data_IF_845986357577
#
_entry.id   IF_845986357577
#
_cell.length_a   1.000
_cell.length_b   1.000
_cell.length_c   1.000
_cell.angle_alpha   90.00
_cell.angle_beta   90.00
_cell.angle_gamma   90.00
#
_symmetry.space_group_name_H-M   'P 1'
#
loop_
_entity.id
_entity.type
_entity.pdbx_description
1 polymer ?
#
# COMPACT_ATOMS: atom_id res chain seq x y z
N UNK A 1 -23.84 -3.48 -22.67
CA UNK A 1 -23.76 -2.08 -21.68
C UNK A 1 -23.97 -0.85 -22.26
N UNK A 2 -24.85 0.17 -21.37
CA UNK A 2 -25.41 1.36 -21.69
C UNK A 2 -24.36 2.15 -21.94
N UNK A 3 -23.84 3.57 -22.25
CA UNK A 3 -22.62 4.33 -22.35
C UNK A 3 -22.54 5.20 -21.07
N UNK A 4 -24.14 5.31 -20.23
CA UNK A 4 -24.27 6.11 -19.05
C UNK A 4 -23.42 5.12 -18.11
N UNK A 5 -23.63 3.25 -17.86
CA UNK A 5 -23.50 2.43 -17.04
C UNK A 5 -22.05 2.41 -17.27
N UNK A 6 -21.66 2.29 -18.66
CA UNK A 6 -20.06 2.72 -18.85
C UNK A 6 -19.10 3.92 -18.24
N UNK A 7 -19.44 5.02 -18.15
CA UNK A 7 -19.05 6.37 -17.42
C UNK A 7 -19.21 5.98 -15.96
N UNK A 8 -20.11 5.24 -15.55
CA UNK A 8 -20.08 5.74 -14.07
C UNK A 8 -18.90 4.33 -13.54
N UNK A 9 -18.93 2.85 -13.97
CA UNK A 9 -18.32 2.13 -13.56
C UNK A 9 -16.37 2.47 -14.09
N UNK A 10 -16.55 3.37 -15.68
CA UNK A 10 -15.05 3.89 -15.51
C UNK A 10 -14.47 5.13 -14.29
N UNK A 11 -15.58 6.28 -14.28
CA UNK A 11 -15.37 6.75 -12.82
C UNK A 11 -14.69 6.26 -11.99
N UNK A 12 -16.11 5.48 -11.34
CA UNK A 12 -15.56 4.91 -10.28
C UNK A 12 -13.93 4.30 -9.72
N UNK A 13 -13.68 3.54 -10.90
CA UNK A 13 -12.10 2.78 -11.44
C UNK A 13 -10.97 4.16 -11.27
N UNK A 14 -11.27 4.25 -11.58
CA UNK A 14 -10.53 6.09 -11.79
C UNK A 14 -10.27 6.93 -10.20
N UNK A 15 -11.38 6.75 -9.95
CA UNK A 15 -11.64 7.75 -8.56
C UNK A 15 -10.57 6.23 -7.29
N UNK A 16 -10.86 5.20 -7.52
CA UNK A 16 -10.27 4.01 -6.94
C UNK A 16 -9.02 3.65 -7.01
N UNK A 17 -8.35 3.83 -8.57
CA UNK A 17 -7.16 4.34 -8.04
C UNK A 17 -5.94 5.27 -8.07
N UNK A 18 -7.01 6.27 -8.10
CA UNK A 18 -6.46 7.89 -7.58
C UNK A 18 -6.06 7.29 -6.06
N UNK A 19 -7.27 6.68 -5.27
CA UNK A 19 -6.89 6.41 -3.97
C UNK A 19 -5.86 5.61 -3.87
N UNK A 20 -5.43 4.65 -4.83
CA UNK A 20 -4.54 3.49 -4.40
C UNK A 20 -3.06 4.23 -4.59
N UNK A 21 -3.15 5.05 -5.63
CA UNK A 21 -1.84 5.98 -5.86
C UNK A 21 -1.86 6.92 -4.89
N UNK A 22 -3.06 7.23 -3.87
CA UNK A 22 -2.49 8.08 -2.77
C UNK A 22 -2.17 6.98 -1.21
N UNK A 23 -2.51 6.07 -1.50
CA UNK A 23 -2.25 5.10 -0.76
C UNK A 23 -0.58 5.06 -0.40
N UNK A 24 -0.27 4.52 -2.13
CA UNK A 24 1.22 4.68 -1.87
C UNK A 24 1.99 5.75 -1.68
N UNK A 25 1.78 6.49 -2.27
CA UNK A 25 2.75 8.41 -1.78
C UNK A 25 2.33 8.44 -0.12
N UNK A 26 1.28 8.17 0.76
CA UNK A 26 1.39 8.03 2.14
C UNK A 26 1.96 7.16 2.79
N UNK A 27 2.11 5.85 1.92
CA UNK A 27 2.95 4.76 2.69
C UNK A 27 4.29 4.66 2.69
N UNK A 28 4.96 5.72 1.02
CA UNK A 28 6.13 6.51 1.03
C UNK A 28 7.10 7.31 2.04
N UNK A 29 5.66 8.14 2.06
CA UNK A 29 5.85 9.09 3.53
C UNK A 29 6.51 8.81 4.72
N UNK A 30 5.75 7.30 5.26
CA UNK A 30 5.00 7.02 6.43
C UNK A 30 6.70 6.30 6.70
N UNK A 31 6.84 5.30 5.30
CA UNK A 31 8.30 4.68 5.37
C UNK A 31 9.55 5.81 5.50
N UNK A 32 9.49 7.06 5.30
CA UNK A 32 10.50 7.75 5.06
C UNK A 32 10.56 8.52 6.18
N UNK A 33 9.65 8.74 6.85
CA UNK A 33 9.68 9.04 8.56
C UNK A 33 9.64 8.32 9.36
N UNK A 34 9.53 7.02 9.22
CA UNK A 34 10.06 5.94 10.05
C UNK A 34 9.07 5.60 10.86
N UNK A 35 8.01 6.25 10.36
CA UNK A 35 6.37 5.86 11.01
C UNK A 35 6.15 4.42 11.08
N UNK A 36 6.29 3.93 10.81
CA UNK A 36 5.69 1.96 10.00
C UNK A 36 5.20 1.52 10.97
N UNK A 37 6.05 1.33 12.55
CA UNK A 37 5.43 0.45 13.80
C UNK A 37 5.40 1.77 14.76
N UNK A 38 4.77 3.17 14.70
CA UNK A 38 4.72 3.56 15.80
C UNK A 38 3.26 3.49 15.95
N UNK A 39 2.05 2.99 15.71
CA UNK A 39 1.05 2.16 16.06
C UNK A 39 1.22 1.25 16.13
N UNK A 40 1.28 0.56 18.20
CA UNK A 40 2.14 -1.22 18.04
C UNK A 40 0.23 -2.09 18.45
N UNK A 41 -1.03 -0.88 18.70
CA UNK A 41 -2.32 -1.27 18.41
C UNK A 41 -2.60 -1.59 17.30
N UNK A 42 -3.47 -3.16 17.16
CA UNK A 42 -3.99 -3.07 15.43
C UNK A 42 -5.27 -4.03 15.81
N UNK A 43 -5.87 -2.31 15.36
CA UNK A 43 -7.73 -3.05 15.73
C UNK A 43 -8.55 -3.19 14.24
N UNK A 44 -8.67 -3.88 14.29
CA UNK A 44 -10.00 -4.05 12.73
C UNK A 44 -10.59 -3.16 12.51
N UNK A 45 -11.84 -3.14 13.94
CA UNK A 45 -13.02 -2.43 13.54
C UNK A 45 -12.92 -0.94 15.19
N UNK A 46 -12.95 -2.31 16.08
CA UNK A 46 -12.83 -1.06 17.88
C UNK A 46 -11.40 -0.68 18.04
N UNK A 47 -11.88 1.00 17.81
CA UNK A 47 -10.69 1.67 18.62
C UNK A 47 -9.71 2.86 17.40
N UNK A 48 -10.69 2.49 16.72
CA UNK A 48 -9.64 3.29 15.38
C UNK A 48 -9.68 4.53 15.29
N UNK A 49 -9.74 5.70 17.09
CA UNK A 49 -9.50 6.65 17.02
C UNK A 49 -8.20 7.11 17.35
N UNK A 50 -7.30 8.44 16.91
CA UNK A 50 -6.31 8.41 17.79
C UNK A 50 -6.26 9.12 19.58
N UNK A 51 -5.62 8.65 20.30
CA UNK A 51 -5.37 9.77 21.76
C UNK A 51 -5.74 11.10 21.87
N UNK A 52 -7.14 11.82 22.06
CA UNK A 52 -7.51 12.93 22.10
C UNK A 52 -7.02 14.18 23.44
N UNK A 53 -6.80 13.35 24.37
CA UNK A 53 -6.35 13.95 26.07
C UNK A 53 -4.72 13.90 25.71
N UNK A 54 -4.33 14.33 26.57
CA UNK A 54 -2.54 14.43 26.51
C UNK A 54 -2.12 13.02 27.52
N UNK A 55 -2.91 12.43 28.78
CA UNK A 55 -3.29 11.12 29.37
C UNK A 55 -2.80 10.19 28.37
N UNK A 56 -3.71 10.06 27.21
CA UNK A 56 -4.09 9.30 26.28
C UNK A 56 -2.32 9.07 25.73
N UNK A 57 -2.16 10.43 25.16
CA UNK A 57 -1.18 10.40 24.69
C UNK A 57 0.17 10.06 25.17
N UNK A 58 0.53 10.22 26.16
CA UNK A 58 1.22 10.09 27.16
C UNK A 58 1.30 8.10 27.67
N UNK A 59 0.27 7.95 27.69
CA UNK A 59 -0.09 6.62 27.66
C UNK A 59 0.54 5.47 26.82
N UNK A 60 -0.14 6.17 25.55
CA UNK A 60 0.51 5.30 24.33
C UNK A 60 1.88 5.50 23.63
N UNK A 61 2.41 6.61 24.38
CA UNK A 61 3.90 6.94 24.09
C UNK A 61 4.56 6.21 24.69
N UNK A 62 4.20 6.17 25.97
CA UNK A 62 4.88 5.16 27.04
C UNK A 62 4.85 3.64 26.92
N UNK A 63 3.88 3.24 25.95
CA UNK A 63 3.93 1.74 25.55
C UNK A 63 4.82 1.76 24.33
N UNK A 64 4.69 2.74 23.43
CA UNK A 64 5.68 2.89 21.91
C UNK A 64 7.40 2.82 22.80
N UNK A 65 7.51 3.74 23.81
CA UNK A 65 8.80 3.18 24.76
C UNK A 65 9.25 2.00 24.72
N UNK A 66 8.23 0.88 25.04
CA UNK A 66 8.48 -0.66 25.22
C UNK A 66 9.16 -1.20 24.09
N UNK A 67 8.77 -0.74 22.76
CA UNK A 67 9.08 -1.39 21.58
C UNK A 67 10.40 -1.23 21.22
N UNK A 68 11.05 -2.62 20.44
CA UNK A 68 12.64 -2.21 19.91
C UNK A 68 13.19 -0.84 19.44
N UNK A 69 11.67 -0.53 18.04
CA UNK A 69 12.15 0.55 17.28
C UNK A 69 12.40 2.03 18.31
N UNK A 70 11.38 1.89 19.06
CA UNK A 70 12.25 3.13 19.98
C UNK A 70 13.47 3.22 20.85
N UNK A 71 13.77 2.17 21.20
CA UNK A 71 15.25 1.77 21.91
C UNK A 71 16.19 1.57 20.84
N UNK A 72 15.98 2.00 19.49
CA UNK A 72 17.48 1.24 18.53
C UNK A 72 17.13 2.64 17.84
N UNK A 73 16.11 3.69 17.47
CA UNK A 73 15.87 4.62 16.61
C UNK A 73 15.92 5.62 17.21
N UNK A 74 14.79 5.85 17.96
CA UNK A 74 14.31 6.92 18.59
C UNK A 74 14.27 7.03 20.33
N UNK A 75 15.71 6.98 20.21
CA UNK A 75 15.88 6.51 21.80
C UNK A 75 15.83 8.57 22.58
N UNK A 76 15.39 9.14 21.88
CA UNK A 76 15.37 10.71 21.92
C UNK A 76 14.55 11.20 22.16
N UNK A 77 13.05 10.51 21.00
CA UNK A 77 11.86 10.94 20.57
C UNK A 77 11.22 12.03 21.35
N UNK A 78 10.72 12.97 21.57
CA UNK A 78 10.02 13.87 22.25
C UNK A 78 8.30 13.46 22.38
N UNK A 79 7.43 13.41 23.44
CA UNK A 79 6.28 13.04 23.01
C UNK A 79 5.63 13.87 21.94
N UNK A 80 5.90 15.55 21.39
CA UNK A 80 5.17 15.87 19.55
C UNK A 80 5.74 15.23 18.69
N UNK A 81 6.97 14.62 18.82
CA UNK A 81 8.14 13.57 17.77
C UNK A 81 7.11 12.60 17.62
N UNK A 82 6.67 11.91 18.48
CA UNK A 82 5.78 10.43 18.87
C UNK A 82 4.13 11.24 17.72
N UNK A 83 3.59 12.09 18.41
CA UNK A 83 2.35 12.70 17.77
C UNK A 83 2.69 13.08 16.03
N UNK A 84 3.64 13.02 15.79
CA UNK A 84 4.18 13.25 14.12
C UNK A 84 4.23 12.22 13.37
N UNK A 85 4.84 10.80 13.83
CA UNK A 85 4.90 9.29 13.80
C UNK A 85 3.93 8.72 13.23
N UNK A 86 2.48 8.90 14.67
CA UNK A 86 1.70 8.14 14.94
C UNK A 86 0.73 8.93 14.06
N UNK A 87 0.56 10.28 13.45
CA UNK A 87 0.05 10.84 12.60
C UNK A 87 -0.14 10.04 11.14
N UNK A 88 1.14 9.97 10.65
CA UNK A 88 1.49 9.30 9.30
C UNK A 88 1.27 8.21 9.29
N UNK A 89 1.20 7.03 10.13
CA UNK A 89 0.77 5.52 10.24
C UNK A 89 -0.66 5.62 10.26
N UNK A 90 -1.38 6.03 11.19
CA UNK A 90 -2.62 6.65 11.38
C UNK A 90 -3.03 7.12 10.52
N UNK A 91 -2.46 7.87 9.35
CA UNK A 91 -3.34 8.82 8.08
C UNK A 91 -3.10 7.49 7.16
N UNK A 92 -2.24 6.76 6.87
CA UNK A 92 -1.73 5.83 6.19
C UNK A 92 -2.68 4.36 6.60
N UNK A 93 -2.89 3.89 7.09
CA UNK A 93 -4.01 3.02 7.92
C UNK A 93 -5.48 3.20 7.65
N UNK A 94 -6.05 4.50 8.12
CA UNK A 94 -7.38 5.14 7.40
C UNK A 94 -7.68 5.44 6.41
N UNK A 95 -6.53 5.64 5.43
CA UNK A 95 -6.80 6.21 3.89
C UNK A 95 -6.87 4.50 3.33
N UNK A 96 -6.46 3.77 3.36
CA UNK A 96 -6.07 2.37 3.11
C UNK A 96 -7.28 1.82 3.65
N UNK A 97 -8.34 1.91 4.86
CA UNK A 97 -9.12 1.51 5.01
C UNK A 97 -10.42 2.54 4.20
N UNK A 98 -10.42 3.46 3.68
CA UNK A 98 -11.58 4.23 2.90
C UNK A 98 -11.58 3.74 1.48
N UNK A 99 -9.85 3.91 1.07
CA UNK A 99 -9.45 2.77 -0.12
C UNK A 99 -10.76 1.39 -0.41
N UNK A 100 -10.38 0.53 0.85
CA UNK A 100 -11.04 -0.76 1.19
C UNK A 100 -12.67 -0.78 0.57
N UNK A 101 -12.89 0.00 1.47
CA UNK A 101 -14.18 0.38 1.46
C UNK A 101 -15.01 1.12 -0.24
N UNK A 102 -14.11 2.08 -0.71
CA UNK A 102 -14.21 2.51 -1.82
C UNK A 102 -14.20 1.59 -2.94
N UNK A 103 -13.43 0.74 -2.91
CA UNK A 103 -13.77 -0.49 -3.84
C UNK A 103 -14.94 -1.57 -3.43
N UNK A 104 -14.91 -1.89 -2.69
CA UNK A 104 -15.48 -3.40 -1.62
C UNK A 104 -17.16 -2.84 -2.16
N UNK A 105 -17.62 -1.72 -1.41
CA UNK A 105 -18.83 -1.44 -1.71
C UNK A 105 -19.53 -1.16 -2.92
N UNK A 106 -18.68 -0.46 -3.42
CA UNK A 106 -19.62 -0.19 -4.73
C UNK A 106 -19.50 -1.10 -6.09
N UNK A 107 -18.42 -1.87 -5.83
CA UNK A 107 -18.15 -3.45 -6.52
C UNK A 107 -19.13 -4.95 -5.75
N UNK A 108 -19.23 -4.68 -5.09
CA UNK A 108 -20.46 -5.43 -4.59
C UNK A 108 -21.99 -5.09 -5.09
N UNK A 109 -22.53 -4.07 -4.77
CA UNK A 109 -23.36 -3.03 -5.48
C UNK A 109 -23.83 -3.06 -7.04
N UNK A 110 -22.50 -2.87 -7.74
CA UNK A 110 -22.46 -3.20 -8.97
C UNK A 110 -22.95 -4.80 -9.44
N UNK A 111 -22.39 -5.45 -8.87
CA UNK A 111 -22.10 -6.96 -8.46
C UNK A 111 -23.60 -7.77 -8.62
N UNK A 112 -24.24 -7.23 -7.61
CA UNK A 112 -25.67 -7.52 -7.08
C UNK A 112 -26.84 -6.77 -8.18
N UNK A 113 -26.54 -5.53 -8.68
CA UNK A 113 -27.28 -4.59 -9.80
C UNK A 113 -27.47 -5.75 -10.88
N UNK A 114 -26.05 -6.45 -11.24
CA UNK A 114 -26.04 -6.82 -12.24
C UNK A 114 -25.31 -5.69 -13.46
N UNK A 115 -24.90 -4.92 -13.03
CA UNK A 115 -23.84 -3.80 -14.11
C UNK A 115 -22.77 -4.11 -14.74
N UNK A 116 -22.29 -5.76 -13.87
CA UNK A 116 -20.62 -5.95 -14.55
C UNK A 116 -21.33 -6.93 -15.36
N UNK A 117 -20.55 -6.37 -16.67
CA UNK A 117 -20.25 -7.40 -18.02
C UNK A 117 -19.63 -8.49 -17.55
N UNK A 118 -20.04 -9.99 -18.10
CA UNK A 118 -18.99 -11.17 -18.11
C UNK A 118 -17.40 -10.72 -17.60
N UNK A 119 -17.03 -10.03 -18.88
CA UNK A 119 -15.39 -9.45 -19.06
C UNK A 119 -15.13 -8.44 -17.96
N UNK A 120 -16.06 -7.82 -17.33
CA UNK A 120 -15.96 -6.76 -16.47
C UNK A 120 -15.77 -7.67 -15.06
N UNK A 121 -16.58 -8.56 -14.68
CA UNK A 121 -16.61 -9.71 -13.34
C UNK A 121 -15.12 -10.39 -13.20
N UNK A 122 -14.93 -10.61 -14.33
CA UNK A 122 -13.41 -11.15 -14.57
C UNK A 122 -12.30 -10.42 -14.11
N UNK A 123 -12.36 -8.97 -14.65
CA UNK A 123 -11.50 -8.01 -13.94
C UNK A 123 -11.73 -7.56 -12.72
N UNK A 124 -13.31 -7.05 -12.35
CA UNK A 124 -13.15 -6.03 -11.29
C UNK A 124 -12.98 -7.53 -9.65
N UNK A 125 -13.64 -9.06 -10.43
CA UNK A 125 -13.40 -9.56 -9.10
C UNK A 125 -11.73 -9.65 -8.30
N UNK A 126 -10.79 -10.16 -9.26
CA UNK A 126 -9.42 -9.98 -8.91
C UNK A 126 -9.06 -8.33 -8.18
N UNK A 127 -9.75 -7.53 -8.67
CA UNK A 127 -9.49 -6.42 -7.90
C UNK A 127 -9.92 -6.19 -6.79
N UNK A 128 -11.07 -6.75 -6.22
CA UNK A 128 -11.84 -6.56 -4.82
C UNK A 128 -11.21 -8.05 -4.06
N UNK A 129 -10.10 -9.17 -4.42
CA UNK A 129 -9.24 -9.80 -3.80
C UNK A 129 -8.21 -8.75 -3.31
N UNK A 130 -7.62 -8.39 -4.41
CA UNK A 130 -6.57 -7.96 -4.25
C UNK A 130 -6.13 -7.05 -3.31
N UNK A 131 -7.59 -5.61 -3.36
CA UNK A 131 -7.19 -5.10 -2.14
C UNK A 131 -7.83 -5.84 -0.53
N UNK A 132 -8.25 -7.19 -0.48
CA UNK A 132 -8.05 -7.61 0.98
C UNK A 132 -6.95 -7.83 1.20
N UNK A 133 -6.37 -8.79 0.20
CA UNK A 133 -4.97 -9.04 0.28
C UNK A 133 -4.03 -8.33 0.79
N UNK A 134 -4.00 -6.96 0.30
CA UNK A 134 -3.22 -5.70 0.48
C UNK A 134 -3.79 -5.36 1.93
N UNK A 135 -4.80 -5.41 2.52
CA UNK A 135 -4.69 -5.01 3.67
C UNK A 135 -4.45 -5.97 4.97
N UNK A 136 -4.16 -7.24 4.45
CA UNK A 136 -3.80 -8.69 5.06
C UNK A 136 -2.22 -8.50 5.38
N UNK A 137 -1.71 -8.27 4.60
CA UNK A 137 -0.38 -8.34 3.78
C UNK A 137 0.14 -6.96 4.55
N UNK A 138 -0.53 -6.04 4.60
CA UNK A 138 -0.11 -4.56 5.26
C UNK A 138 -0.03 -5.07 7.20
N UNK A 139 -1.03 -5.48 7.46
CA UNK A 139 -1.21 -5.63 8.88
C UNK A 139 -0.08 -7.19 9.38
N UNK A 140 0.11 -7.97 8.38
CA UNK A 140 1.66 -8.81 8.79
C UNK A 140 2.82 -8.13 8.65
N UNK A 141 3.32 -7.30 7.28
CA UNK A 141 4.47 -6.41 7.97
C UNK A 141 4.42 -5.60 9.11
N UNK A 142 3.41 -5.00 9.61
CA UNK A 142 3.58 -4.24 11.05
C UNK A 142 3.12 -5.48 12.03
N UNK A 143 2.59 -6.22 12.05
CA UNK A 143 2.48 -7.45 13.25
C UNK A 143 4.10 -8.44 12.94
N UNK A 144 5.00 -8.52 12.21
CA UNK A 144 5.90 -9.15 11.96
C UNK A 144 7.36 -8.15 12.45
N UNK A 145 6.79 -6.76 11.97
CA UNK A 145 7.88 -5.64 12.58
C UNK A 145 8.04 -5.68 14.08
N UNK A 146 6.92 -5.52 14.62
CA UNK A 146 6.42 -5.70 16.24
C UNK A 146 7.08 -6.73 16.89
N UNK A 147 6.70 -8.16 16.08
CA UNK A 147 7.24 -9.32 16.75
C UNK A 147 9.24 -9.32 16.72
N UNK A 148 10.01 -8.56 15.93
CA UNK A 148 11.35 -8.97 16.45
C UNK A 148 11.54 -8.62 17.54
N UNK A 149 12.66 -10.05 18.11
CA UNK A 149 12.37 -9.92 20.12
C UNK A 149 13.98 -8.85 19.52
N UNK A 150 14.51 -8.41 20.77
CA UNK A 150 15.85 -7.99 20.94
C UNK A 150 16.61 -9.35 20.70
N UNK A 151 16.28 -10.35 21.23
CA UNK A 151 17.04 -11.29 21.39
C UNK A 151 17.85 -11.97 20.18
N UNK A 152 17.32 -11.56 19.11
CA UNK A 152 18.05 -11.40 17.95
C UNK A 152 19.09 -10.99 17.28
N UNK A 153 18.64 -9.62 17.83
CA UNK A 153 20.00 -8.41 17.43
C UNK A 153 21.14 -8.83 18.57
N UNK A 154 22.11 -9.19 17.58
CA UNK A 154 23.67 -9.97 18.28
C UNK A 154 24.03 -8.41 18.50
N UNK A 155 24.56 -8.58 19.28
CA UNK A 155 25.95 -7.19 19.64
C UNK A 155 26.91 -6.92 18.49
N UNK A 156 26.66 -5.92 17.44
CA UNK A 156 27.95 -6.16 16.44
C UNK A 156 27.05 -5.93 15.04
N UNK A 157 25.45 -6.11 15.06
CA UNK A 157 24.65 -6.83 14.07
C UNK A 157 23.91 -5.27 13.47
N UNK A 158 23.66 -5.07 12.56
CA UNK A 158 22.89 -3.35 11.83
C UNK A 158 21.30 -4.07 11.74
N UNK A 159 20.71 -4.81 12.28
CA UNK A 159 19.19 -5.48 12.93
C UNK A 159 18.78 -4.45 13.39
N UNK A 160 18.69 -3.53 12.60
CA UNK A 160 17.44 -2.70 13.27
C UNK A 160 15.85 -3.17 12.69
N UNK A 161 15.44 -2.24 14.16
CA UNK A 161 13.84 -3.67 14.00
C UNK A 161 12.97 -2.28 12.86
N UNK A 162 12.91 -3.09 12.26
CA UNK A 162 12.08 -2.75 10.59
C UNK A 162 11.13 -3.77 10.08
N UNK A 163 9.67 -3.03 9.54
CA UNK A 163 9.77 -3.96 8.21
C UNK A 163 10.58 -4.55 7.37
N UNK A 164 10.53 -5.82 7.14
CA UNK A 164 11.87 -6.11 6.08
C UNK A 164 11.15 -5.55 4.70
N UNK A 165 12.38 -5.67 4.09
CA UNK A 165 12.46 -4.82 2.92
C UNK A 165 11.77 -5.66 1.88
N UNK A 166 11.96 -7.11 1.68
CA UNK A 166 11.27 -8.17 1.14
C UNK A 166 9.55 -7.81 1.21
N UNK A 167 9.43 -7.55 2.27
CA UNK A 167 7.91 -7.69 2.82
C UNK A 167 7.62 -5.92 2.36
N UNK A 168 7.88 -5.15 2.26
CA UNK A 168 7.77 -3.46 2.19
C UNK A 168 7.80 -3.72 0.46
N UNK A 169 8.60 -4.19 -0.04
CA UNK A 169 8.99 -4.13 -1.77
C UNK A 169 7.27 -5.19 -2.24
N UNK A 170 7.40 -6.73 -1.44
CA UNK A 170 6.11 -7.29 -2.22
C UNK A 170 4.46 -6.37 -2.14
N UNK A 171 4.57 -5.46 -0.76
CA UNK A 171 3.28 -4.69 -0.84
C UNK A 171 2.92 -3.32 -1.42
N UNK A 172 4.18 -2.96 -1.84
CA UNK A 172 4.36 -1.52 -3.07
C UNK A 172 3.85 -2.30 -4.22
N UNK A 173 4.43 -3.28 -4.61
CA UNK A 173 4.52 -4.13 -6.04
C UNK A 173 2.88 -4.39 -6.20
N UNK A 174 2.23 -5.50 -5.19
CA UNK A 174 0.94 -5.73 -5.14
C UNK A 174 0.10 -4.59 -5.51
N UNK A 175 0.48 -3.15 -4.77
CA UNK A 175 -0.57 -2.12 -4.57
C UNK A 175 -0.18 -1.36 -6.08
N UNK A 176 0.74 -1.57 -6.81
CA UNK A 176 1.02 -1.07 -8.53
C UNK A 176 0.23 -1.52 -9.54
N UNK A 177 0.57 -3.09 -8.93
CA UNK A 177 -0.37 -4.19 -9.65
C UNK A 177 -1.63 -3.52 -9.75
N UNK A 178 -2.32 -3.54 -8.60
CA UNK A 178 -3.66 -2.89 -8.64
C UNK A 178 -4.01 -1.90 -9.10
N UNK A 179 -3.34 -0.47 -8.50
CA UNK A 179 -3.66 0.52 -9.34
C UNK A 179 -3.67 0.84 -10.89
N UNK A 180 -2.38 0.62 -11.35
CA UNK A 180 -2.31 0.26 -13.28
C UNK A 180 -3.14 -0.62 -13.52
N UNK A 181 -3.84 -1.70 -13.01
CA UNK A 181 -5.18 -2.84 -13.52
C UNK A 181 -6.71 -1.95 -13.30
N UNK A 182 -6.60 -1.34 -12.82
CA UNK A 182 -8.02 -0.72 -12.09
C UNK A 182 -7.72 0.94 -12.96
N UNK A 183 -6.42 1.63 -13.01
CA UNK A 183 -6.43 2.66 -14.32
C UNK A 183 -6.79 2.14 -15.25
N UNK A 184 -6.26 1.00 -15.81
CA UNK A 184 -6.04 0.62 -17.35
C UNK A 184 -8.12 0.58 -17.58
N UNK A 185 -8.73 -0.59 -16.92
CA UNK A 185 -9.45 -0.57 -16.99
C UNK A 185 -11.12 0.02 -16.91
N UNK A 186 -10.23 1.48 -16.08
CA UNK A 186 -11.39 2.72 -16.07
C UNK A 186 -11.32 3.38 -17.42
N UNK A 187 -9.66 3.85 -18.02
CA UNK A 187 -9.43 4.34 -19.28
C UNK A 187 -10.29 3.33 -20.34
N UNK A 188 -10.38 2.09 -20.27
CA UNK A 188 -11.14 1.47 -21.63
C UNK A 188 -12.73 1.54 -21.02
N UNK A 189 -13.21 1.82 -20.30
CA UNK A 189 -14.24 2.51 -20.37
C UNK A 189 -15.05 3.99 -20.85
N UNK A 190 -13.96 4.68 -19.68
CA UNK A 190 -14.39 6.18 -20.22
C UNK A 190 -13.91 6.42 -21.81
N UNK A 191 -12.59 6.03 -22.02
CA UNK A 191 -12.04 6.62 -23.75
C UNK A 191 -12.10 5.08 -24.25
N UNK A 192 -13.14 4.48 -24.63
CA UNK A 192 -12.95 3.14 -25.71
C UNK A 192 -12.49 3.74 -27.05
N UNK A 193 -11.65 2.94 -27.28
CA UNK A 193 -10.81 3.25 -28.35
C UNK A 193 -11.54 3.17 -29.84
N UNK A 194 -11.37 4.33 -30.66
CA UNK A 194 -12.29 4.24 -31.33
C UNK A 194 -11.89 3.35 -32.49
N UNK A 195 -12.78 2.89 -33.23
CA UNK A 195 -12.20 1.85 -34.52
C UNK A 195 -10.86 2.34 -35.42
N UNK A 196 -10.01 2.14 -35.10
CA UNK A 196 -8.83 2.84 -35.93
C UNK A 196 -8.47 1.16 -36.89
N UNK A 197 -8.72 1.42 -37.98
CA UNK A 197 -8.18 0.30 -38.76
C UNK A 197 -7.02 0.01 -38.49
N UNK A 198 -6.81 -1.44 -39.06
CA UNK A 198 -5.83 -2.35 -38.47
C UNK A 198 -4.27 -1.83 -38.59
N UNK A 199 -3.82 -1.00 -38.29
CA UNK A 199 -2.26 -0.79 -37.78
C UNK A 199 -1.63 -2.32 -36.86
N UNK A 200 -1.66 -3.40 -37.33
CA UNK A 200 -1.74 -4.37 -36.25
C UNK A 200 -0.12 -4.73 -36.03
N UNK A 201 1.42 -4.58 -36.72
CA UNK A 201 2.18 -4.23 -35.88
C UNK A 201 3.22 -3.82 -35.29
N UNK A 202 2.95 -1.95 -35.76
CA UNK A 202 3.84 -1.58 -34.34
C UNK A 202 3.23 -1.22 -33.32
N UNK A 203 1.34 -1.10 -33.30
CA UNK A 203 0.36 -1.48 -31.89
C UNK A 203 1.18 -2.62 -31.22
N UNK A 204 1.26 -4.15 -31.60
CA UNK A 204 1.77 -4.83 -31.17
C UNK A 204 3.17 -4.92 -30.74
N UNK A 205 3.72 -4.53 -30.63
CA UNK A 205 5.42 -4.31 -30.47
C UNK A 205 5.82 -3.03 -29.45
N UNK A 206 4.57 -2.10 -29.01
CA UNK A 206 4.48 -1.06 -28.29
C UNK A 206 3.56 -1.63 -26.72
N UNK A 207 2.92 -2.21 -27.42
CA UNK A 207 2.30 -2.91 -26.16
C UNK A 207 2.75 -4.07 -25.19
N UNK A 208 3.54 -4.70 -26.25
CA UNK A 208 5.04 -5.57 -25.57
C UNK A 208 5.95 -4.94 -24.80
N UNK A 209 6.20 -3.63 -25.47
CA UNK A 209 7.76 -2.80 -24.73
C UNK A 209 6.55 -2.20 -23.72
N UNK A 210 5.42 -2.01 -23.53
CA UNK A 210 4.46 -1.20 -22.53
C UNK A 210 4.49 -2.19 -21.07
N UNK A 211 4.13 -3.61 -21.27
CA UNK A 211 4.08 -4.68 -20.40
C UNK A 211 5.51 -5.17 -20.19
N UNK A 212 6.67 -5.15 -20.96
CA UNK A 212 7.87 -4.92 -20.58
C UNK A 212 8.54 -4.15 -19.46
N UNK A 213 8.18 -2.89 -19.68
CA UNK A 213 8.63 -1.31 -19.00
C UNK A 213 7.54 -1.86 -17.43
N UNK A 214 6.59 -2.17 -17.94
CA UNK A 214 5.62 -2.40 -16.71
C UNK A 214 6.39 -3.58 -15.95
N UNK A 215 6.54 -4.42 -16.14
CA UNK A 215 7.23 -5.87 -15.56
C UNK A 215 8.75 -5.67 -15.09
N UNK A 216 9.41 -4.17 -15.68
CA UNK A 216 10.99 -4.11 -15.52
C UNK A 216 10.82 -2.95 -14.47
N UNK A 217 9.79 -2.17 -14.04
CA UNK A 217 9.17 -1.27 -12.99
C UNK A 217 9.01 -1.94 -11.26
N UNK A 218 8.38 -3.17 -11.95
CA UNK A 218 7.78 -4.22 -11.09
C UNK A 218 9.44 -4.67 -10.33
N UNK A 219 9.69 -5.66 -11.38
CA UNK A 219 11.06 -6.18 -10.83
C UNK A 219 11.72 -5.53 -10.23
N UNK A 220 11.83 -3.99 -10.47
CA UNK A 220 12.97 -2.82 -10.31
C UNK A 220 12.48 -2.70 -8.26
N UNK A 221 11.14 -2.27 -8.22
CA UNK A 221 10.44 -2.27 -7.20
C UNK A 221 10.95 -3.33 -6.46
N UNK A 222 10.70 -4.88 -6.45
CA UNK A 222 11.20 -6.21 -5.92
C UNK A 222 12.50 -6.20 -5.86
N UNK A 223 13.70 -5.72 -6.55
CA UNK A 223 15.12 -5.73 -6.55
C UNK A 223 15.80 -4.80 -6.18
N UNK A 224 14.90 -4.18 -5.07
CA UNK A 224 15.42 -2.86 -4.32
C UNK A 224 16.68 -3.87 -3.64
N UNK A 225 17.72 -3.71 -3.62
CA UNK A 225 19.03 -4.28 -3.18
C UNK A 225 18.80 -3.69 -2.04
N UNK A 226 19.87 -4.18 -1.22
CA UNK A 226 20.79 -3.40 0.10
C UNK A 226 21.52 -3.04 -0.32
N UNK A 227 22.05 -1.46 -0.76
CA UNK A 227 23.14 -0.86 -0.71
C UNK A 227 23.73 -0.63 0.36
N UNK A 228 24.29 -1.53 1.41
CA UNK A 228 25.19 -0.98 1.90
C UNK A 228 25.64 -2.68 2.65
N UNK A 229 26.95 -2.92 1.79
CA UNK A 229 27.68 -4.12 2.31
C UNK A 229 28.48 -4.28 1.53
N UNK A 230 29.26 -3.03 1.29
CA UNK A 230 31.45 -2.56 1.23
C UNK A 230 31.43 -1.32 1.72
N UNK A 231 32.17 -1.59 2.69
CA UNK A 231 32.66 -1.07 3.03
C UNK A 231 32.79 -0.89 4.72
N UNK A 232 34.13 -2.02 5.10
CA UNK A 232 34.90 -1.65 6.73
C UNK A 232 35.41 -3.22 6.36
N UNK A 233 36.28 -3.10 5.97
CA UNK A 233 38.14 -4.07 5.60
C UNK A 233 38.40 -2.95 6.47
N UNK A 234 39.39 -2.84 7.39
CA UNK A 234 40.76 -1.94 8.03
C UNK A 234 39.75 -0.56 8.68
N UNK A 235 39.88 0.20 9.34
CA UNK A 235 40.97 0.10 10.24
C UNK A 235 40.37 1.15 11.67
#
# INVERSE_FOLDING_TARGET
MSWGRRRILGVWLAGCSVMVGGAVIIGGITRLTESGLSMTQWHLVKGMRPPRSEEEWEAEFERYKQFPEFKVVHQDLSLEGYKRIFQWEYFHRMWGRATGLAVLVPAAAFWAAGWLTPRLKKRAGPYSVLVVLQGLYGWYMVKSGLASRPSRIQPGTDEVPRVSQYRLAGHLSLALLLYSSMLYTALGLLAPPATIAPAVGKVNRLRHLVHGATATIFLTCISGQPATAISTTHY
#
